data_IF_975302201801
#
_entry.id   IF_975302201801
#
_cell.length_a   1.000
_cell.length_b   1.000
_cell.length_c   1.000
_cell.angle_alpha   90.00
_cell.angle_beta   90.00
_cell.angle_gamma   90.00
#
_symmetry.space_group_name_H-M   'P 1'
#
loop_
_entity.id
_entity.type
_entity.pdbx_description
1 polymer ?
#
# COMPACT_ATOMS: atom_id res chain seq x y z
N UNK A 1 14.62 -23.52 23.96
CA UNK A 1 14.07 -22.56 22.60
C UNK A 1 14.31 -23.11 21.81
N UNK A 2 13.09 -23.21 20.90
CA UNK A 2 12.58 -24.08 20.23
C UNK A 2 13.25 -23.35 18.62
N UNK A 3 14.23 -23.54 17.60
CA UNK A 3 14.59 -22.79 16.68
C UNK A 3 13.07 -23.38 15.57
N UNK A 4 12.78 -22.03 15.32
CA UNK A 4 11.56 -21.76 14.04
C UNK A 4 12.48 -21.53 12.96
N UNK A 5 12.13 -23.01 12.08
CA UNK A 5 13.27 -22.57 11.27
C UNK A 5 12.69 -21.98 10.43
N UNK A 6 13.00 -20.65 9.89
CA UNK A 6 12.79 -19.61 9.21
C UNK A 6 13.11 -20.02 7.49
N UNK A 7 12.59 -20.15 6.57
CA UNK A 7 13.03 -19.85 5.49
C UNK A 7 12.64 -18.81 4.91
N UNK A 8 13.47 -18.34 4.41
CA UNK A 8 13.08 -17.24 3.05
C UNK A 8 14.04 -16.40 2.04
N UNK A 9 13.90 -15.11 1.74
CA UNK A 9 14.62 -14.14 1.01
C UNK A 9 14.80 -13.08 1.17
N UNK A 10 15.99 -12.38 0.39
CA UNK A 10 15.84 -10.69 0.91
C UNK A 10 16.01 -10.26 -0.70
N UNK A 11 14.98 -9.32 -1.13
CA UNK A 11 14.83 -8.60 -2.18
C UNK A 11 15.43 -7.18 -2.18
N UNK A 12 15.66 -7.12 -3.43
CA UNK A 12 16.04 -5.01 -3.59
C UNK A 12 15.25 -5.01 -4.57
N UNK A 13 14.63 -3.62 -4.51
CA UNK A 13 14.19 -2.80 -5.11
C UNK A 13 14.03 -1.11 -4.60
N UNK A 14 13.05 -0.40 -5.61
CA UNK A 14 12.97 1.21 -5.33
C UNK A 14 11.67 1.12 -4.13
N UNK A 15 11.92 2.19 -3.94
CA UNK A 15 10.98 2.96 -3.37
C UNK A 15 10.41 4.26 -3.44
N UNK A 16 9.46 4.92 -4.20
CA UNK A 16 8.68 5.89 -4.01
C UNK A 16 7.64 6.91 -3.38
N UNK A 17 8.29 7.51 -2.08
CA UNK A 17 7.32 8.53 -1.23
C UNK A 17 6.54 9.21 -1.93
N UNK A 18 5.09 9.11 -1.20
CA UNK A 18 4.29 9.89 -1.72
C UNK A 18 3.13 10.37 -0.45
N UNK A 19 2.75 11.32 -0.80
CA UNK A 19 1.31 11.94 0.13
C UNK A 19 0.38 11.50 -0.56
N UNK A 20 -0.80 10.67 0.69
CA UNK A 20 -1.87 10.36 0.45
C UNK A 20 -2.80 11.07 1.56
N UNK A 21 -3.83 11.09 1.13
CA UNK A 21 -4.82 11.82 1.87
C UNK A 21 -5.59 10.55 2.77
N UNK A 22 -5.51 10.30 4.43
CA UNK A 22 -5.82 9.19 4.63
C UNK A 22 -6.94 8.69 4.52
N UNK A 23 -8.36 9.46 3.84
CA UNK A 23 -9.68 9.10 3.91
C UNK A 23 -9.48 8.61 2.21
N UNK A 24 -8.45 9.38 1.05
CA UNK A 24 -8.15 8.78 0.10
C UNK A 24 -7.97 6.85 -0.38
N UNK A 25 -7.28 6.35 0.91
CA UNK A 25 -6.89 5.14 0.84
C UNK A 25 -8.39 3.96 1.30
N UNK A 26 -9.26 4.55 1.27
CA UNK A 26 -10.56 3.68 1.50
C UNK A 26 -11.03 3.79 0.28
N UNK A 27 -10.64 4.97 -0.99
CA UNK A 27 -11.39 4.99 -1.94
C UNK A 27 -10.70 4.03 -3.18
N UNK A 28 -11.25 2.51 -2.91
CA UNK A 28 -10.38 1.63 -3.76
C UNK A 28 -11.55 1.09 -4.52
N UNK A 29 -11.18 1.41 -5.87
CA UNK A 29 -12.18 0.81 -6.79
C UNK A 29 -11.83 -1.38 -6.64
N UNK A 30 -12.91 -1.84 -6.73
CA UNK A 30 -12.93 -3.67 -6.88
C UNK A 30 -13.40 -3.78 -8.05
N UNK A 31 -12.98 -5.35 -8.12
CA UNK A 31 -13.16 -5.83 -9.67
C UNK A 31 -14.87 -5.58 -10.24
N UNK A 32 -15.51 -6.21 -9.08
CA UNK A 32 -16.79 -5.80 -8.96
C UNK A 32 -17.41 -4.21 -9.73
N UNK A 33 -16.88 -3.31 -9.10
CA UNK A 33 -17.28 -1.91 -9.17
C UNK A 33 -17.49 -1.65 -11.02
N UNK A 34 -16.69 -2.47 -11.79
CA UNK A 34 -15.84 -2.39 -13.25
C UNK A 34 -16.77 -3.01 -14.30
N UNK A 35 -17.86 -3.99 -13.50
CA UNK A 35 -18.52 -4.84 -14.17
C UNK A 35 -19.05 -4.36 -15.09
N UNK A 36 -19.85 -3.60 -14.71
CA UNK A 36 -21.38 -2.92 -16.01
C UNK A 36 -20.81 -1.41 -15.32
N UNK A 37 -21.37 -0.17 -16.73
CA UNK A 37 -21.77 1.13 -16.62
C UNK A 37 -22.00 1.77 -15.12
N UNK A 38 -23.76 0.79 -14.68
CA UNK A 38 -24.26 1.25 -13.92
C UNK A 38 -23.68 0.82 -12.19
N UNK A 39 -22.34 -0.54 -12.39
CA UNK A 39 -21.76 -0.64 -11.21
C UNK A 39 -20.67 0.16 -11.34
N UNK A 40 -20.64 1.20 -11.98
CA UNK A 40 -19.07 1.85 -11.99
C UNK A 40 -19.82 3.27 -11.61
N UNK A 41 -20.79 3.58 -12.28
CA UNK A 41 -21.71 4.94 -11.75
C UNK A 41 -21.65 4.39 -10.27
N UNK A 42 -21.94 4.10 -9.72
CA UNK A 42 -22.22 3.37 -8.47
C UNK A 42 -21.03 4.03 -7.52
N UNK A 43 -20.15 2.84 -7.89
CA UNK A 43 -18.75 3.23 -7.30
C UNK A 43 -18.52 4.81 -7.29
N UNK A 44 -18.65 5.30 -8.43
CA UNK A 44 -18.20 6.68 -8.25
C UNK A 44 -18.42 7.66 -7.52
N UNK A 45 -20.10 7.62 -7.23
CA UNK A 45 -21.12 7.88 -6.27
C UNK A 45 -20.52 7.78 -4.76
N UNK A 46 -20.25 7.05 -4.27
CA UNK A 46 -20.04 6.44 -2.76
C UNK A 46 -18.38 6.91 -2.87
N UNK A 47 -17.50 7.33 -3.96
CA UNK A 47 -16.23 8.08 -3.76
C UNK A 47 -16.61 9.64 -3.35
N UNK A 48 -17.44 10.14 -4.47
CA UNK A 48 -18.04 11.31 -4.02
C UNK A 48 -18.51 11.74 -2.78
N UNK A 49 -19.36 10.77 -2.14
CA UNK A 49 -20.08 10.66 -0.82
C UNK A 49 -18.54 10.66 0.06
N UNK A 50 -17.86 9.67 -0.22
CA UNK A 50 -16.73 9.80 1.08
C UNK A 50 -15.63 11.28 0.89
N UNK A 51 -15.54 11.61 -0.22
CA UNK A 51 -14.76 12.85 -0.38
C UNK A 51 -15.51 14.21 0.53
N UNK A 52 -16.85 14.10 -0.28
CA UNK A 52 -17.29 15.09 0.81
C UNK A 52 -17.53 14.85 2.35
N UNK A 53 -17.58 13.99 2.71
CA UNK A 53 -17.49 13.59 4.20
C UNK A 53 -15.96 14.09 5.08
N UNK A 54 -14.95 13.99 3.69
CA UNK A 54 -13.60 14.26 4.47
C UNK A 54 -13.80 15.66 4.33
N UNK A 55 -14.46 16.21 3.50
CA UNK A 55 -13.68 18.01 3.38
C UNK A 55 -14.42 18.90 4.62
N UNK A 56 -15.05 17.67 5.44
CA UNK A 56 -15.52 18.59 6.89
C UNK A 56 -14.49 18.37 8.49
N UNK A 57 -14.14 17.17 8.13
CA UNK A 57 -13.10 16.84 9.55
C UNK A 57 -11.75 16.86 9.07
N UNK A 58 -11.27 17.93 8.24
CA UNK A 58 -10.02 17.97 7.96
C UNK A 58 -9.03 17.12 7.35
N UNK A 59 -8.16 17.42 6.68
CA UNK A 59 -7.62 16.46 6.12
C UNK A 59 -6.06 15.53 6.43
N UNK A 60 -6.15 14.66 7.04
CA UNK A 60 -4.89 13.96 7.70
C UNK A 60 -3.98 13.52 6.62
N UNK A 61 -2.81 13.79 6.53
CA UNK A 61 -2.19 13.51 5.64
C UNK A 61 -1.77 12.28 6.09
N UNK A 62 -1.17 11.30 5.03
CA UNK A 62 -1.04 9.78 5.31
C UNK A 62 0.62 10.22 4.08
N UNK A 63 1.83 9.38 4.86
CA UNK A 63 3.06 8.83 3.90
C UNK A 63 2.73 7.20 3.37
N UNK A 64 2.69 7.10 1.74
CA UNK A 64 2.54 6.18 1.60
C UNK A 64 3.81 5.73 0.73
N UNK A 65 4.99 4.67 1.26
CA UNK A 65 5.83 4.07 -0.03
C UNK A 65 5.40 3.26 -1.12
N UNK A 66 5.44 3.12 -1.99
CA UNK A 66 5.02 2.72 -3.23
C UNK A 66 6.40 1.59 -3.55
N UNK A 67 6.58 0.83 -3.22
CA UNK A 67 7.88 -0.44 -3.14
C UNK A 67 7.27 -1.13 -4.65
N UNK A 68 8.54 -1.19 -5.29
CA UNK A 68 8.26 -2.02 -6.71
C UNK A 68 10.01 -2.96 -6.49
N UNK A 69 10.00 -4.18 -7.26
CA UNK A 69 10.86 -5.03 -6.83
C UNK A 69 10.45 -6.52 -8.06
N UNK A 70 11.29 -7.42 -8.07
CA UNK A 70 11.52 -8.45 -8.87
C UNK A 70 11.27 -9.70 -7.89
N UNK A 71 10.34 -10.89 -7.88
CA UNK A 71 10.64 -11.88 -7.23
C UNK A 71 11.77 -13.08 -7.98
N UNK A 72 11.72 -14.05 -6.93
CA UNK A 72 12.19 -15.25 -7.53
C UNK A 72 12.02 -15.59 -8.91
N UNK A 73 10.84 -15.29 -9.36
CA UNK A 73 10.40 -15.88 -10.33
C UNK A 73 10.41 -15.52 -11.99
N UNK A 74 10.66 -13.88 -11.46
CA UNK A 74 10.81 -13.40 -12.54
C UNK A 74 9.86 -11.89 -12.55
N UNK A 75 8.74 -12.18 -11.76
CA UNK A 75 7.44 -11.82 -11.85
C UNK A 75 7.63 -10.04 -10.92
N UNK A 76 6.99 -8.83 -11.61
CA UNK A 76 7.54 -7.19 -11.30
C UNK A 76 6.40 -7.72 -9.87
N UNK A 77 6.56 -7.21 -8.66
CA UNK A 77 5.69 -6.87 -7.37
C UNK A 77 6.17 -5.56 -7.01
N UNK A 78 4.30 -4.77 -6.96
CA UNK A 78 4.15 -3.77 -6.27
C UNK A 78 3.73 -3.78 -4.72
N UNK A 79 4.08 -3.26 -3.65
CA UNK A 79 3.76 -2.93 -2.66
C UNK A 79 3.56 -1.80 -1.97
N UNK A 80 2.25 -1.39 -1.48
CA UNK A 80 2.16 -0.31 -0.53
C UNK A 80 2.55 -0.47 0.45
N UNK A 81 3.61 0.29 1.42
CA UNK A 81 3.87 0.26 2.09
C UNK A 81 3.44 1.72 3.60
N UNK A 82 2.74 1.80 4.55
CA UNK A 82 2.40 2.75 4.74
C UNK A 82 3.06 3.50 6.04
N UNK A 83 3.96 4.78 5.94
CA UNK A 83 4.54 5.25 6.50
C UNK A 83 4.29 5.91 7.88
N UNK A 84 3.21 6.14 7.93
CA UNK A 84 2.04 7.16 8.93
C UNK A 84 2.22 8.41 8.28
N UNK A 85 1.42 9.48 9.64
CA UNK A 85 1.57 10.36 9.15
C UNK A 85 2.33 12.32 9.48
N UNK A 86 3.36 11.20 9.29
CA UNK A 86 5.11 12.30 9.33
C UNK A 86 5.81 11.78 8.54
N UNK A 87 6.50 12.62 7.91
CA UNK A 87 7.29 12.74 6.67
C UNK A 87 8.54 12.15 7.56
N UNK A 88 9.38 10.86 6.20
CA UNK A 88 9.96 10.19 6.85
C UNK A 88 11.10 11.03 6.58
N UNK A 89 12.45 10.71 7.28
CA UNK A 89 13.65 11.93 7.00
C UNK A 89 14.88 10.91 5.77
N UNK A 90 14.04 11.18 4.71
CA UNK A 90 14.63 11.05 3.33
C UNK A 90 14.96 12.24 2.75
N UNK A 91 16.52 12.05 2.29
CA UNK A 91 16.67 13.67 1.30
C UNK A 91 16.11 13.33 0.49
N UNK A 92 15.69 12.77 -0.44
CA UNK A 92 15.20 12.22 -1.60
C UNK A 92 13.57 11.34 -1.74
N UNK A 93 12.34 11.67 -2.02
CA UNK A 93 11.09 10.76 -2.30
C UNK A 93 11.37 9.37 -3.13
N UNK A 94 12.85 9.61 -3.98
CA UNK A 94 12.59 8.12 -4.20
C UNK A 94 14.17 7.27 -3.58
N UNK A 95 13.81 6.34 -2.79
CA UNK A 95 14.59 5.78 -1.97
C UNK A 95 15.22 4.16 -2.17
N UNK A 96 15.98 3.39 -2.02
CA UNK A 96 15.85 1.70 -2.20
C UNK A 96 15.24 0.93 -1.33
N UNK A 97 14.51 0.01 -1.22
CA UNK A 97 13.88 -0.67 -0.90
C UNK A 97 14.46 -2.24 -0.32
N UNK A 98 14.23 -2.74 0.09
CA UNK A 98 14.66 -3.85 1.13
C UNK A 98 13.51 -4.98 1.84
N UNK A 99 13.18 -5.76 0.60
CA UNK A 99 12.22 -6.75 0.97
C UNK A 99 12.79 -7.92 1.78
N UNK A 100 12.66 -8.32 2.82
CA UNK A 100 12.48 -9.30 3.99
C UNK A 100 11.26 -10.33 3.46
N UNK A 101 11.40 -11.65 3.00
CA UNK A 101 10.15 -12.32 2.88
C UNK A 101 10.72 -13.87 3.91
N UNK A 102 9.93 -13.74 4.79
CA UNK A 102 10.22 -14.60 6.44
C UNK A 102 9.07 -16.14 6.35
N UNK A 103 9.25 -16.93 6.26
CA UNK A 103 8.14 -18.20 6.23
C UNK A 103 8.55 -18.55 7.50
N UNK A 104 7.30 -18.61 8.13
CA UNK A 104 7.67 -19.25 10.07
C UNK A 104 6.19 -20.06 10.07
N UNK A 105 6.47 -21.09 11.07
CA UNK A 105 5.54 -21.65 11.39
C UNK A 105 4.36 -21.27 12.68
N UNK A 106 3.15 -21.50 12.55
CA UNK A 106 2.30 -21.04 13.85
C UNK A 106 2.92 -21.70 15.02
N UNK A 107 3.12 -21.45 16.01
CA UNK A 107 3.04 -22.44 16.81
C UNK A 107 1.40 -22.70 17.96
N UNK A 108 1.21 -23.92 17.54
CA UNK A 108 0.17 -24.16 18.19
C UNK A 108 0.01 -24.59 20.14
#
# INVERSE_FOLDING_TARGET
>A
MSENKIVGGIFTGSAKIGEMLDTFMQLTLTPQDITSPIALQMALSRIYETMTKTLTSGPKKRYIAEVRFTDSLGNPVVIGLDLGEKLPPFTSNEVKARILIELFEEQR
#
